data_IF_940501113474
#
_entry.id   IF_940501113474
#
_cell.length_a   1.000
_cell.length_b   1.000
_cell.length_c   1.000
_cell.angle_alpha   90.00
_cell.angle_beta   90.00
_cell.angle_gamma   90.00
#
_symmetry.space_group_name_H-M   'P 1'
#
loop_
_entity.id
_entity.type
_entity.pdbx_description
1 polymer ?
#
# COMPACT_ATOMS: atom_id res chain seq x y z
N UNK A 1 10.36 36.81 13.16
CA UNK A 1 9.62 35.49 13.52
C UNK A 1 9.66 34.56 12.20
N UNK A 2 10.63 32.91 12.50
CA UNK A 2 10.45 32.16 11.10
C UNK A 2 9.49 31.38 11.51
N UNK A 3 8.91 31.07 10.20
CA UNK A 3 7.77 29.86 10.09
C UNK A 3 8.09 28.27 10.15
N UNK A 4 7.79 27.68 11.29
CA UNK A 4 8.38 26.29 11.49
C UNK A 4 8.29 25.42 9.71
N UNK A 5 9.24 24.92 9.70
CA UNK A 5 9.12 24.09 8.66
C UNK A 5 8.42 22.25 8.80
N UNK A 6 7.59 22.23 8.51
CA UNK A 6 6.80 21.24 8.60
C UNK A 6 7.01 19.80 7.65
N UNK A 7 8.15 19.14 8.26
CA UNK A 7 8.59 18.03 7.49
C UNK A 7 7.85 16.52 7.15
N UNK A 8 6.75 16.18 8.14
CA UNK A 8 5.68 15.41 8.51
C UNK A 8 4.74 15.50 9.08
N UNK A 9 3.78 15.25 8.64
CA UNK A 9 2.37 15.14 9.25
C UNK A 9 2.31 13.28 9.09
N UNK A 10 1.15 13.09 10.26
CA UNK A 10 0.59 11.54 10.10
C UNK A 10 -0.68 11.68 10.41
N UNK A 11 -1.40 11.11 10.07
CA UNK A 11 -2.80 11.34 10.20
C UNK A 11 -3.08 9.56 11.09
N UNK A 12 -3.93 9.30 12.07
CA UNK A 12 -4.56 8.38 12.70
C UNK A 12 -5.85 8.20 12.95
N UNK A 13 -6.22 7.39 13.01
CA UNK A 13 -7.57 6.26 13.73
C UNK A 13 -8.87 6.67 12.17
N UNK A 14 -9.12 7.84 11.76
CA UNK A 14 -10.22 7.78 10.52
C UNK A 14 -9.25 8.37 9.04
N UNK A 15 -9.73 8.83 8.26
CA UNK A 15 -9.94 9.41 6.72
C UNK A 15 -10.42 10.50 6.53
N UNK A 16 -10.50 11.13 7.48
CA UNK A 16 -11.27 12.71 7.17
C UNK A 16 -10.03 13.30 6.24
N UNK A 17 -8.54 12.95 6.35
CA UNK A 17 -7.57 13.89 5.58
C UNK A 17 -8.27 13.67 4.04
N UNK A 18 -8.71 12.49 3.77
CA UNK A 18 -8.23 12.29 2.31
C UNK A 18 -9.52 13.53 1.52
N UNK A 19 -10.02 14.17 2.21
CA UNK A 19 -10.56 15.80 1.97
C UNK A 19 -9.49 16.67 1.44
N UNK A 20 -8.41 16.82 1.85
CA UNK A 20 -7.28 17.30 1.59
C UNK A 20 -6.86 17.53 0.13
N UNK A 21 -6.20 18.50 -0.50
CA UNK A 21 -5.43 18.26 -1.87
C UNK A 21 -4.28 18.01 -1.53
N UNK A 22 -4.74 16.84 -2.49
CA UNK A 22 -3.11 16.26 -2.56
C UNK A 22 -4.02 14.71 -2.94
N UNK A 23 -5.06 14.19 -1.00
CA UNK A 23 -5.79 13.01 -1.18
C UNK A 23 -6.19 13.12 -2.34
N UNK A 24 -6.90 13.91 -3.20
CA UNK A 24 -8.25 13.84 -3.62
C UNK A 24 -8.19 13.17 -5.50
N UNK A 25 -7.57 12.29 -5.39
CA UNK A 25 -7.34 11.66 -6.80
C UNK A 25 -8.12 9.79 -6.07
N UNK A 26 -9.38 10.08 -6.33
CA UNK A 26 -9.96 8.50 -5.67
C UNK A 26 -10.06 7.53 -5.94
N UNK A 27 -9.12 7.30 -7.38
CA UNK A 27 -8.12 6.20 -8.10
C UNK A 27 -6.99 5.81 -7.41
N UNK A 28 -6.82 6.56 -6.80
CA UNK A 28 -5.01 6.44 -5.73
C UNK A 28 -5.40 6.37 -4.74
N UNK A 29 -6.16 7.55 -3.93
CA UNK A 29 -6.55 7.23 -2.59
C UNK A 29 -8.27 7.44 -2.98
N UNK A 30 -8.76 5.54 -2.64
CA UNK A 30 -10.06 5.67 -2.55
C UNK A 30 -10.70 6.21 -1.15
N UNK A 31 -12.02 6.49 -1.11
CA UNK A 31 -12.97 6.95 0.28
C UNK A 31 -12.71 5.66 0.87
N UNK A 32 -12.78 5.78 2.32
CA UNK A 32 -13.11 4.62 3.90
C UNK A 32 -14.01 5.36 4.68
N UNK A 33 -14.51 4.28 4.97
CA UNK A 33 -15.55 4.79 6.11
C UNK A 33 -15.20 3.80 7.60
N UNK A 34 -14.33 2.75 7.07
CA UNK A 34 -14.10 1.88 8.61
C UNK A 34 -13.17 2.75 9.44
N UNK A 35 -13.44 2.96 10.21
CA UNK A 35 -12.26 3.51 11.34
C UNK A 35 -11.18 2.73 11.73
N UNK A 36 -10.09 2.84 11.97
CA UNK A 36 -9.05 2.72 12.20
C UNK A 36 -8.09 2.92 13.23
N UNK A 37 -8.40 2.49 14.35
CA UNK A 37 -8.48 3.54 15.97
C UNK A 37 -6.96 2.39 16.34
N UNK A 38 -5.88 3.31 16.40
CA UNK A 38 -4.51 3.33 16.96
C UNK A 38 -3.55 3.62 15.89
N UNK A 39 -4.42 3.00 14.51
CA UNK A 39 -3.49 3.09 13.15
C UNK A 39 -3.36 4.12 12.47
N UNK A 40 -2.21 3.98 11.62
CA UNK A 40 -1.59 5.10 11.60
C UNK A 40 -2.49 5.03 9.45
N UNK A 41 -2.99 6.05 9.35
CA UNK A 41 -3.96 6.11 8.28
C UNK A 41 -3.61 7.04 6.79
N UNK A 42 -2.96 8.30 7.46
CA UNK A 42 -2.13 8.82 6.37
C UNK A 42 -0.86 9.51 6.50
N UNK A 43 -0.21 10.20 5.86
CA UNK A 43 0.78 10.76 5.91
C UNK A 43 1.63 11.60 4.35
N UNK A 44 1.55 12.89 4.97
CA UNK A 44 2.62 13.56 4.26
C UNK A 44 3.83 14.04 4.70
N UNK A 45 4.94 14.12 3.86
CA UNK A 45 6.21 14.29 3.60
C UNK A 45 6.59 15.04 3.00
N UNK A 46 7.51 16.26 3.32
CA UNK A 46 7.88 17.02 2.36
C UNK A 46 9.41 15.97 2.21
N UNK A 47 9.89 16.66 0.89
CA UNK A 47 11.17 16.13 0.01
C UNK A 47 12.12 17.05 0.59
N UNK A 48 13.05 16.92 1.07
CA UNK A 48 13.92 17.83 1.48
C UNK A 48 14.74 18.52 -0.10
N UNK A 49 14.73 20.26 0.65
CA UNK A 49 15.39 21.47 -0.27
C UNK A 49 13.93 21.38 -1.79
N UNK A 50 13.04 20.76 -1.57
CA UNK A 50 12.51 20.98 -2.47
C UNK A 50 10.67 21.27 -1.75
N UNK A 51 9.82 21.88 -2.90
CA UNK A 51 8.34 22.32 -2.66
C UNK A 51 7.61 21.13 -2.67
N UNK A 52 8.13 19.74 -3.06
CA UNK A 52 7.31 18.44 -3.63
C UNK A 52 6.95 17.91 -2.52
N UNK A 53 5.42 17.20 -2.24
CA UNK A 53 4.95 16.29 -0.94
C UNK A 53 4.82 14.78 -1.57
N UNK A 54 5.06 14.38 -0.33
CA UNK A 54 4.34 12.79 -0.18
C UNK A 54 3.27 12.24 0.05
N UNK A 55 2.63 12.12 -0.48
CA UNK A 55 0.82 11.68 0.44
C UNK A 55 1.32 9.99 0.16
N UNK A 56 1.11 9.60 1.37
CA UNK A 56 0.98 8.18 1.89
C UNK A 56 -0.89 7.85 2.51
N UNK A 57 -1.59 6.66 2.18
CA UNK A 57 -2.84 6.33 2.73
C UNK A 57 -2.40 4.89 3.10
N UNK A 58 -2.74 4.36 3.95
CA UNK A 58 -2.67 3.25 4.67
C UNK A 58 -4.67 2.37 5.17
N UNK A 59 -5.17 1.44 4.36
CA UNK A 59 -6.08 1.37 4.59
C UNK A 59 -6.08 -0.24 5.74
N UNK A 60 -7.48 -0.24 6.26
CA UNK A 60 -7.04 -1.58 7.09
C UNK A 60 -8.60 -1.78 7.02
N UNK A 61 -8.46 -3.19 7.67
CA UNK A 61 -9.67 -3.98 7.47
C UNK A 61 -10.63 -3.59 9.37
N UNK A 62 -11.58 -4.22 9.15
CA UNK A 62 -12.01 -4.69 10.74
C UNK A 62 -11.70 -5.32 11.69
N UNK A 63 -10.58 -5.95 10.72
CA UNK A 63 -9.78 -6.56 11.82
C UNK A 63 -8.26 -6.12 12.45
N UNK A 64 -8.15 -5.04 11.82
CA UNK A 64 -6.92 -3.85 11.89
C UNK A 64 -5.58 -4.11 11.16
N UNK A 65 -5.83 -5.53 9.82
CA UNK A 65 -4.95 -5.51 8.92
C UNK A 65 -4.89 -4.92 8.01
N UNK A 66 -3.78 -4.44 7.45
CA UNK A 66 -3.16 -3.30 6.31
C UNK A 66 -3.92 -4.89 5.10
N UNK A 67 -5.06 -4.04 4.29
CA UNK A 67 -5.60 -4.66 3.27
C UNK A 67 -4.93 -3.71 1.96
N UNK A 68 -4.57 -2.72 1.91
CA UNK A 68 -4.32 -1.40 1.15
C UNK A 68 -3.05 -0.66 1.40
N UNK A 69 -2.35 0.04 0.63
CA UNK A 69 -0.80 1.08 0.78
C UNK A 69 -0.96 1.68 -0.15
N UNK A 70 -1.44 3.08 -0.43
CA UNK A 70 -0.81 3.66 -1.70
C UNK A 70 0.21 4.69 -1.15
N UNK A 71 1.54 4.88 -1.66
CA UNK A 71 2.71 5.84 -1.63
C UNK A 71 2.98 6.50 -2.82
N UNK A 72 3.26 7.97 -2.52
CA UNK A 72 3.88 8.49 -3.91
C UNK A 72 5.09 8.20 -3.58
N UNK A 73 6.32 8.38 -4.82
CA UNK A 73 7.37 8.09 -5.29
C UNK A 73 8.09 9.54 -5.11
N UNK A 74 9.21 9.63 -4.84
CA UNK A 74 9.68 11.14 -5.32
C UNK A 74 10.15 11.29 -6.19
N UNK A 75 9.88 10.62 -7.64
CA UNK A 75 10.49 10.50 -9.21
C UNK A 75 8.34 11.26 -10.07
N UNK A 76 7.75 11.32 -9.13
CA UNK A 76 6.65 11.78 -9.57
C UNK A 76 5.57 10.62 -9.83
N UNK A 77 6.24 9.14 -9.62
CA UNK A 77 5.37 8.25 -9.14
C UNK A 77 4.53 7.94 -8.33
N UNK A 78 3.69 6.40 -8.30
CA UNK A 78 3.33 6.03 -6.82
C UNK A 78 3.09 4.14 -6.70
N UNK A 79 2.70 3.55 -5.68
CA UNK A 79 2.61 2.14 -5.68
C UNK A 79 1.73 2.40 -4.64
N UNK A 80 1.22 1.24 -5.07
CA UNK A 80 -0.35 0.59 -4.77
C UNK A 80 0.20 -0.65 -4.81
N UNK A 81 0.29 -1.20 -3.03
CA UNK A 81 0.47 -2.57 -2.39
C UNK A 81 -1.07 -3.15 -1.86
N UNK A 82 -1.65 -4.05 -2.77
CA UNK A 82 -3.12 -5.02 -2.08
C UNK A 82 -2.53 -6.20 -1.71
N UNK A 83 -2.80 -6.83 -0.47
CA UNK A 83 -2.80 -7.61 0.58
C UNK A 83 -4.01 -8.46 0.76
N UNK A 84 -3.99 -9.95 0.30
CA UNK A 84 -4.92 -10.38 0.80
C UNK A 84 -4.88 -11.14 2.11
N UNK A 85 -5.85 -11.94 2.40
CA UNK A 85 -5.17 -12.36 3.73
C UNK A 85 -6.16 -13.94 3.55
N UNK A 86 -5.25 -15.09 4.64
CA UNK A 86 -6.25 -16.24 4.91
C UNK A 86 -7.49 -15.96 5.43
N UNK A 87 -7.89 -16.71 6.00
CA UNK A 87 -8.99 -17.26 7.32
C UNK A 87 -8.60 -17.01 9.07
N UNK A 88 -6.85 -17.53 8.60
CA UNK A 88 -5.93 -17.78 10.31
C UNK A 88 -5.53 -16.15 9.98
N UNK A 89 -5.49 -15.23 8.98
CA UNK A 89 -4.72 -13.88 9.22
C UNK A 89 -3.54 -13.99 8.45
N UNK A 90 -2.93 -15.12 7.70
CA UNK A 90 -1.71 -14.97 7.17
C UNK A 90 -2.09 -14.00 5.52
N UNK A 91 -1.24 -13.73 5.20
CA UNK A 91 -1.09 -13.03 3.87
C UNK A 91 -1.15 -14.35 2.60
N UNK A 92 -1.92 -14.41 1.62
CA UNK A 92 -2.10 -14.98 0.85
C UNK A 92 -1.84 -14.37 -0.68
N UNK A 93 -1.87 -13.31 -0.80
CA UNK A 93 -1.86 -12.69 -1.44
C UNK A 93 -1.32 -11.22 -1.39
N UNK A 94 -0.51 -11.18 -2.22
CA UNK A 94 0.30 -9.54 -2.33
C UNK A 94 0.35 -9.21 -3.68
N UNK A 95 0.16 -7.91 -4.11
CA UNK A 95 -0.27 -7.23 -5.44
C UNK A 95 0.40 -5.63 -5.15
N UNK A 96 1.82 -5.72 -5.55
CA UNK A 96 2.36 -4.30 -5.76
C UNK A 96 2.14 -3.97 -7.18
N UNK A 97 1.63 -2.22 -7.42
CA UNK A 97 1.43 -1.48 -8.49
C UNK A 97 2.15 -0.56 -8.84
N UNK A 98 3.32 -0.25 -9.55
CA UNK A 98 3.85 0.54 -9.76
C UNK A 98 3.38 1.39 -10.60
N UNK A 99 3.33 2.51 -11.00
CA UNK A 99 2.66 3.56 -11.43
C UNK A 99 3.44 4.75 -12.19
N UNK A 100 3.92 4.74 -13.33
CA UNK A 100 4.60 5.90 -13.92
C UNK A 100 4.22 6.77 -14.60
N UNK A 101 4.35 7.81 -14.42
CA UNK A 101 3.42 9.51 -15.24
C UNK A 101 3.34 9.11 -16.73
N UNK A 102 4.19 8.30 -17.27
CA UNK A 102 3.70 7.65 -18.95
C UNK A 102 4.11 6.83 -19.02
N UNK A 103 4.11 5.92 -18.59
CA UNK A 103 3.98 3.90 -18.84
C UNK A 103 3.11 3.50 -17.94
N UNK A 104 2.68 2.37 -18.87
CA UNK A 104 1.45 1.30 -18.25
C UNK A 104 1.69 1.19 -16.72
N UNK A 105 1.20 0.65 -16.00
CA UNK A 105 1.43 0.08 -14.46
C UNK A 105 2.15 -1.15 -14.64
N UNK A 106 3.08 -1.19 -13.92
CA UNK A 106 3.83 -2.59 -13.72
C UNK A 106 3.62 -3.20 -12.67
N UNK A 107 2.64 -4.43 -12.88
CA UNK A 107 2.31 -5.28 -11.54
C UNK A 107 3.50 -6.41 -11.38
N UNK A 108 3.18 -6.69 -9.33
CA UNK A 108 3.99 -8.03 -9.49
C UNK A 108 3.22 -8.11 -8.40
N UNK A 109 2.75 -9.92 -8.62
CA UNK A 109 1.89 -10.59 -8.05
C UNK A 109 2.75 -11.87 -7.04
N UNK A 110 2.61 -11.59 -5.36
CA UNK A 110 3.22 -12.65 -4.89
C UNK A 110 1.72 -13.61 -4.31
N UNK A 111 2.01 -15.24 -4.63
CA UNK A 111 1.08 -15.63 -3.86
C UNK A 111 1.79 -16.69 -2.99
N UNK A 112 1.24 -17.03 -2.11
CA UNK A 112 1.81 -18.13 -0.63
C UNK A 112 0.92 -19.01 -0.14
N UNK A 113 1.13 -20.41 -0.68
CA UNK A 113 0.13 -21.27 0.11
C UNK A 113 0.59 -21.97 1.06
N UNK A 114 -0.26 -22.30 1.93
CA UNK A 114 -0.09 -23.15 3.56
C UNK A 114 -0.87 -24.01 3.50
N UNK A 115 -0.31 -25.16 4.19
CA UNK A 115 -0.74 -26.50 4.39
C UNK A 115 -1.70 -26.65 5.24
N UNK A 116 -2.24 -27.38 5.78
CA UNK A 116 -3.43 -27.96 6.66
C UNK A 116 -2.89 -27.20 8.40
N UNK A 117 -1.78 -27.52 8.40
CA UNK A 117 -1.66 -26.54 9.70
C UNK A 117 -0.55 -25.49 9.82
N UNK A 118 -1.33 -24.57 9.28
CA UNK A 118 -1.14 -23.10 8.60
C UNK A 118 0.60 -22.47 8.35
N UNK A 119 1.32 -23.74 7.70
CA UNK A 119 2.89 -23.64 8.09
C UNK A 119 2.85 -23.28 6.16
N UNK A 120 3.79 -21.93 6.03
CA UNK A 120 3.94 -21.68 4.67
C UNK A 120 4.51 -22.58 3.60
N UNK A 121 4.40 -23.29 2.44
CA UNK A 121 4.59 -24.25 1.84
C UNK A 121 4.99 -24.17 0.24
N UNK A 122 4.57 -22.96 -0.19
CA UNK A 122 5.11 -22.15 -1.40
C UNK A 122 4.81 -21.07 -1.30
N UNK A 123 5.63 -20.30 -2.35
CA UNK A 123 5.36 -19.19 -2.77
C UNK A 123 5.77 -18.74 -4.23
N UNK A 124 5.12 -18.29 -4.79
CA UNK A 124 5.11 -17.48 -6.31
C UNK A 124 5.28 -15.83 -6.71
N UNK A 125 5.95 -16.47 -7.97
CA UNK A 125 5.61 -14.47 -8.12
C UNK A 125 5.79 -14.44 -9.41
N UNK A 126 4.89 -13.43 -9.95
CA UNK A 126 4.59 -13.28 -11.38
C UNK A 126 4.37 -11.89 -11.27
N UNK A 127 4.70 -11.54 -13.00
CA UNK A 127 5.43 -10.15 -13.35
C UNK A 127 4.28 -9.64 -14.39
N UNK A 128 3.05 -9.51 -13.72
CA UNK A 128 2.00 -8.98 -14.59
C UNK A 128 1.39 -10.17 -14.67
N UNK A 129 -0.46 -10.02 -14.62
CA UNK A 129 -1.68 -10.76 -15.29
C UNK A 129 -0.97 -11.96 -16.05
N UNK A 130 -0.39 -11.77 -17.44
CA UNK A 130 0.10 -12.54 -18.65
C UNK A 130 1.10 -13.52 -18.28
N UNK A 131 2.26 -12.97 -17.48
CA UNK A 131 3.76 -13.41 -17.43
C UNK A 131 3.62 -14.74 -16.50
N UNK A 132 4.26 -15.92 -16.78
CA UNK A 132 4.90 -16.48 -16.73
C UNK A 132 4.71 -16.89 -14.56
N UNK A 133 4.56 -17.46 -14.25
CA UNK A 133 4.53 -17.81 -12.59
C UNK A 133 6.01 -18.65 -12.33
N UNK A 134 6.89 -17.77 -11.51
CA UNK A 134 7.74 -18.17 -11.20
C UNK A 134 7.85 -18.67 -9.63
N UNK A 135 8.19 -20.09 -9.24
CA UNK A 135 8.42 -20.70 -7.68
C UNK A 135 9.35 -19.82 -7.59
N UNK A 136 9.33 -19.29 -6.48
CA UNK A 136 10.27 -18.77 -5.83
C UNK A 136 10.96 -19.77 -4.43
N UNK A 137 10.14 -20.21 -3.51
CA UNK A 137 10.13 -21.15 -2.82
C UNK A 137 9.04 -22.74 -2.34
N UNK A 138 9.54 -23.39 -2.21
CA UNK A 138 8.87 -24.42 -2.19
C UNK A 138 9.39 -25.46 -0.91
N UNK A 139 8.52 -26.10 0.18
CA UNK A 139 8.85 -26.52 1.25
C UNK A 139 7.74 -28.10 1.15
N UNK A 140 8.80 -28.85 1.45
CA UNK A 140 8.29 -30.26 1.78
C UNK A 140 7.81 -30.83 2.80
#
# INVERSE_FOLDING_TARGET
LVSPIIHQVNYYDDYSFLSLVGFQNRAKFPAQTVAANGFLTGSISSVLDTSAKLYTAAYYDIKGRPIRVTQDDHLGGYKITVTNYTFTGKPSQVVNAHYHTKETAKLEIYKYTYDHADRLVKTTHQLGPNAPIVVLSKYL
#
